data_IF_649905599657
#
_entry.id   IF_649905599657
#
_cell.length_a   1.000
_cell.length_b   1.000
_cell.length_c   1.000
_cell.angle_alpha   90.00
_cell.angle_beta   90.00
_cell.angle_gamma   90.00
#
_symmetry.space_group_name_H-M   'P 1'
#
loop_
_entity.id
_entity.type
_entity.pdbx_description
1 polymer ?
#
# COMPACT_ATOMS: atom_id res chain seq x y z
N UNK A 1 -21.81 13.44 3.40
CA UNK A 1 -22.53 11.79 3.63
C UNK A 1 -21.05 11.30 3.10
N UNK A 2 -20.23 10.71 4.51
CA UNK A 2 -18.95 9.79 3.92
C UNK A 2 -19.18 8.75 2.90
N UNK A 3 -18.45 8.70 1.81
CA UNK A 3 -18.19 7.70 0.61
C UNK A 3 -18.00 6.56 0.32
N UNK A 4 -18.92 5.96 0.79
CA UNK A 4 -18.46 4.14 0.68
C UNK A 4 -17.25 3.87 -0.26
N UNK A 5 -16.23 3.47 0.98
CA UNK A 5 -15.23 2.60 -0.03
C UNK A 5 -14.67 1.74 0.87
N UNK A 6 -15.30 0.25 -0.27
CA UNK A 6 -14.75 -1.00 0.27
C UNK A 6 -13.75 -1.67 0.68
N UNK A 7 -12.40 -0.65 0.07
CA UNK A 7 -11.20 -1.07 0.81
C UNK A 7 -10.58 -0.87 2.43
N UNK A 8 -11.75 0.50 3.01
CA UNK A 8 -11.73 0.45 4.26
C UNK A 8 -12.57 -0.29 4.72
N UNK A 9 -12.98 -1.39 4.64
CA UNK A 9 -13.76 -2.19 5.13
C UNK A 9 -12.89 -2.94 5.61
N UNK A 10 -13.82 -4.29 6.78
CA UNK A 10 -12.74 -5.22 7.55
C UNK A 10 -12.72 -6.65 6.05
N UNK A 11 -13.79 -6.54 5.47
CA UNK A 11 -13.75 -7.53 4.13
C UNK A 11 -12.91 -7.23 3.19
N UNK A 12 -12.49 -5.65 2.47
CA UNK A 12 -11.74 -4.89 1.31
C UNK A 12 -10.21 -5.30 2.22
N UNK A 13 -9.95 -5.34 3.48
CA UNK A 13 -8.93 -5.61 3.93
C UNK A 13 -8.04 -6.90 3.94
N UNK A 14 -9.10 -7.94 4.16
CA UNK A 14 -8.62 -9.10 4.01
C UNK A 14 -8.90 -9.62 2.70
N UNK A 15 -9.72 -9.12 2.07
CA UNK A 15 -9.52 -9.53 0.44
C UNK A 15 -8.10 -9.15 -0.13
N UNK A 16 -7.56 -7.99 0.18
CA UNK A 16 -6.03 -7.10 0.35
C UNK A 16 -4.80 -8.42 0.86
N UNK A 17 -5.49 -8.60 1.48
CA UNK A 17 -4.14 -9.51 2.40
C UNK A 17 -4.14 -11.18 1.93
N UNK A 18 -5.82 -11.21 1.53
CA UNK A 18 -5.58 -12.72 0.19
C UNK A 18 -4.99 -12.17 -1.05
N UNK A 19 -4.86 -11.29 -1.74
CA UNK A 19 -4.65 -11.16 -2.68
C UNK A 19 -2.38 -11.12 -2.44
N UNK A 20 -2.36 -10.37 -1.49
CA UNK A 20 -0.98 -10.84 -1.09
C UNK A 20 -0.98 -12.18 -1.13
N UNK A 21 -1.34 -13.32 0.07
CA UNK A 21 -0.78 -14.47 0.06
C UNK A 21 -0.81 -15.36 -1.08
N UNK A 22 -1.81 -15.24 -2.49
CA UNK A 22 -2.11 -15.43 -3.46
C UNK A 22 -0.46 -15.39 -4.22
N UNK A 23 0.00 -14.19 -4.09
CA UNK A 23 0.75 -13.78 -5.52
C UNK A 23 2.19 -14.29 -4.62
N UNK A 24 2.61 -14.50 -2.97
CA UNK A 24 3.32 -14.92 -2.37
C UNK A 24 3.60 -16.57 -3.09
N UNK A 25 2.32 -17.66 -3.03
CA UNK A 25 2.18 -18.67 -3.20
C UNK A 25 2.56 -19.13 -4.51
N UNK A 26 1.84 -18.60 -5.22
CA UNK A 26 1.78 -18.58 -7.05
C UNK A 26 3.49 -18.42 -7.70
N UNK A 27 3.72 -19.31 -7.86
CA UNK A 27 5.04 -19.62 -8.60
C UNK A 27 5.41 -19.88 -9.97
N UNK A 28 6.03 -18.97 -10.70
CA UNK A 28 6.15 -19.05 -12.67
C UNK A 28 7.56 -19.61 -12.49
N UNK A 29 7.50 -20.64 -13.40
CA UNK A 29 9.12 -21.13 -13.53
C UNK A 29 9.23 -20.59 -15.03
N UNK A 30 10.91 -20.52 -14.78
CA UNK A 30 11.84 -20.15 -15.40
C UNK A 30 11.71 -20.44 -17.25
N UNK A 31 11.11 -21.24 -18.13
CA UNK A 31 10.56 -21.35 -18.75
C UNK A 31 10.05 -20.82 -19.58
N UNK A 32 8.63 -19.95 -18.61
CA UNK A 32 7.39 -18.92 -18.93
C UNK A 32 8.00 -17.51 -18.99
N UNK A 33 9.12 -17.19 -17.86
CA UNK A 33 9.63 -16.18 -17.82
C UNK A 33 10.82 -15.45 -18.67
N UNK A 34 10.33 -14.01 -19.27
CA UNK A 34 11.70 -13.58 -19.98
C UNK A 34 13.05 -13.89 -19.39
N UNK A 35 14.15 -13.84 -20.33
CA UNK A 35 15.80 -13.92 -20.00
C UNK A 35 16.11 -12.73 -18.56
N UNK A 36 15.34 -11.55 -18.52
CA UNK A 36 15.99 -10.58 -17.81
C UNK A 36 14.93 -10.90 -16.29
N UNK A 37 13.95 -11.57 -15.81
CA UNK A 37 12.90 -12.01 -15.31
C UNK A 37 13.20 -13.40 -14.64
N UNK A 38 14.09 -14.18 -15.39
CA UNK A 38 14.40 -15.72 -14.80
C UNK A 38 15.48 -15.63 -13.50
N UNK A 39 15.14 -16.67 -12.49
CA UNK A 39 15.96 -17.02 -10.98
C UNK A 39 16.67 -18.04 -11.74
N UNK A 40 18.53 -18.03 -11.84
CA UNK A 40 19.06 -18.97 -12.29
C UNK A 40 19.18 -19.84 -11.25
N UNK A 41 19.22 -19.48 -10.13
CA UNK A 41 19.36 -20.24 -8.85
C UNK A 41 18.38 -21.36 -8.44
N UNK A 42 16.96 -20.84 -8.40
CA UNK A 42 15.69 -21.16 -7.86
C UNK A 42 14.75 -21.83 -9.01
N UNK A 43 15.48 -21.81 -10.12
CA UNK A 43 14.13 -22.38 -11.57
C UNK A 43 12.84 -21.81 -11.60
N UNK A 44 12.56 -20.60 -10.75
CA UNK A 44 11.64 -19.73 -10.98
C UNK A 44 11.66 -18.90 -9.96
N UNK A 45 10.32 -17.89 -10.13
CA UNK A 45 10.23 -16.66 -9.03
C UNK A 45 8.59 -16.27 -9.00
N UNK A 46 8.05 -16.07 -7.56
CA UNK A 46 7.17 -15.80 -6.94
C UNK A 46 6.68 -14.65 -8.11
N UNK A 47 4.94 -14.49 -8.25
CA UNK A 47 4.68 -13.21 -8.62
C UNK A 47 4.50 -11.76 -8.00
N UNK A 48 4.41 -12.35 -6.78
CA UNK A 48 4.91 -11.41 -5.50
C UNK A 48 6.46 -10.31 -5.81
N UNK A 49 7.31 -11.33 -6.60
CA UNK A 49 8.72 -11.21 -6.70
C UNK A 49 9.11 -10.49 -7.66
N UNK A 50 8.42 -10.97 -8.67
CA UNK A 50 8.01 -10.27 -10.29
C UNK A 50 7.15 -8.77 -10.15
N UNK A 51 6.44 -8.72 -9.52
CA UNK A 51 5.60 -7.16 -9.53
C UNK A 51 6.68 -6.26 -8.63
N UNK A 52 7.45 -6.78 -8.07
CA UNK A 52 8.75 -6.24 -7.40
C UNK A 52 9.97 -5.75 -8.03
N UNK A 53 10.12 -6.63 -9.08
CA UNK A 53 11.03 -6.49 -10.65
C UNK A 53 10.69 -5.23 -11.74
N UNK A 54 9.49 -5.08 -11.87
CA UNK A 54 8.39 -4.63 -12.80
C UNK A 54 8.41 -3.36 -11.85
N UNK A 55 8.14 -2.83 -10.39
CA UNK A 55 8.25 -1.57 -9.83
C UNK A 55 9.65 -0.98 -10.29
N UNK A 56 10.71 -1.74 -10.04
CA UNK A 56 12.04 -0.98 -10.21
C UNK A 56 12.38 -1.20 -11.52
N UNK A 57 11.90 -1.91 -12.17
CA UNK A 57 12.36 -1.39 -13.98
C UNK A 57 11.22 -0.35 -14.31
N UNK A 58 10.42 -0.10 -14.04
CA UNK A 58 9.86 0.99 -14.55
C UNK A 58 10.04 2.45 -13.33
N UNK A 59 11.40 2.50 -12.62
CA UNK A 59 11.55 3.37 -11.79
C UNK A 59 10.53 3.96 -10.53
N UNK A 60 9.20 3.28 -10.54
CA UNK A 60 7.80 3.43 -9.69
C UNK A 60 8.55 3.47 -8.34
N UNK A 61 9.44 4.25 -7.79
CA UNK A 61 9.92 4.15 -6.33
C UNK A 61 8.52 4.55 -5.31
N UNK A 62 8.41 4.21 -4.66
CA UNK A 62 7.53 4.24 -3.48
C UNK A 62 7.43 6.54 -3.47
N UNK A 63 8.89 6.70 -3.41
CA UNK A 63 9.05 8.25 -3.55
C UNK A 63 7.62 9.02 -4.74
N UNK A 64 8.31 8.22 -5.61
CA UNK A 64 7.07 8.72 -6.90
C UNK A 64 5.80 8.12 -6.64
N UNK A 65 4.95 7.14 -6.22
CA UNK A 65 4.12 6.91 -6.29
C UNK A 65 3.37 8.11 -4.87
N UNK A 66 4.44 8.49 -4.04
CA UNK A 66 3.89 9.00 -2.75
C UNK A 66 3.78 10.62 -3.98
N UNK A 67 4.84 10.93 -4.59
CA UNK A 67 4.30 12.41 -5.29
C UNK A 67 3.15 12.49 -6.26
N UNK A 68 2.74 11.24 -7.40
CA UNK A 68 1.99 11.60 -7.79
C UNK A 68 0.81 11.20 -7.18
N UNK A 69 0.17 10.46 -5.58
CA UNK A 69 -0.67 11.00 -4.93
C UNK A 69 -0.99 12.35 -4.74
N UNK A 70 0.18 13.12 -4.14
CA UNK A 70 0.00 14.14 -3.63
C UNK A 70 -0.71 15.09 -4.82
N UNK A 71 0.21 15.17 -6.41
CA UNK A 71 -0.49 15.35 -7.45
C UNK A 71 -2.01 15.59 -7.76
N UNK A 72 -1.97 14.57 -7.73
CA UNK A 72 -3.83 13.96 -7.68
C UNK A 72 -4.22 14.46 -6.85
N UNK A 73 -4.14 14.88 -5.14
CA UNK A 73 -4.79 15.31 -4.33
C UNK A 73 -5.06 16.99 -4.37
N UNK A 74 -3.86 17.57 -4.66
CA UNK A 74 -3.79 18.68 -5.16
C UNK A 74 -4.99 19.16 -6.15
N UNK A 75 -4.73 18.74 -7.11
CA UNK A 75 -5.75 18.69 -8.05
C UNK A 75 -7.42 18.75 -8.10
N UNK A 76 -7.47 17.39 -7.15
CA UNK A 76 -8.87 17.35 -6.97
C UNK A 76 -9.18 18.51 -5.75
N UNK A 77 -8.47 19.18 -4.96
CA UNK A 77 -8.99 19.83 -3.70
C UNK A 77 -8.99 21.23 -4.44
N UNK A 78 -7.90 21.65 -5.58
CA UNK A 78 -8.40 22.75 -6.13
C UNK A 78 -9.55 22.61 -7.04
N UNK A 79 -10.15 21.37 -7.68
CA UNK A 79 -11.84 21.49 -8.12
C UNK A 79 -12.60 21.51 -7.33
N UNK A 80 -12.45 20.92 -6.19
CA UNK A 80 -13.39 21.41 -4.88
C UNK A 80 -13.31 22.76 -4.54
N UNK A 81 -12.31 23.53 -4.53
CA UNK A 81 -12.27 24.81 -3.72
C UNK A 81 -12.57 25.99 -5.32
N UNK A 82 -12.47 25.58 -6.49
CA UNK A 82 -13.25 26.14 -7.45
C UNK A 82 -14.51 26.25 -7.39
N UNK A 83 -15.08 25.07 -7.19
CA UNK A 83 -16.59 25.16 -6.96
C UNK A 83 -17.18 25.40 -5.91
N UNK A 84 -16.90 25.36 -4.64
CA UNK A 84 -16.88 25.30 -3.82
C UNK A 84 -16.87 26.48 -2.80
N UNK A 85 -16.18 26.93 -3.40
CA UNK A 85 -14.87 27.98 -1.94
C UNK A 85 -14.14 27.52 -0.64
N UNK A 86 -14.37 25.99 -0.91
CA UNK A 86 -13.74 25.17 0.27
C UNK A 86 -13.72 24.02 -0.36
N UNK A 87 -12.89 23.55 0.67
CA UNK A 87 -12.57 22.04 0.27
C UNK A 87 -12.08 21.07 1.28
N UNK A 88 -12.33 19.66 0.88
CA UNK A 88 -12.34 18.70 2.18
C UNK A 88 -11.29 18.00 2.23
N UNK A 89 -10.86 17.24 3.21
CA UNK A 89 -9.66 16.65 3.31
C UNK A 89 -9.81 15.12 3.00
N UNK A 90 -10.48 14.52 1.80
CA UNK A 90 -10.60 13.69 1.48
C UNK A 90 -9.80 12.81 0.18
N UNK A 91 -8.55 13.60 0.43
CA UNK A 91 -7.74 12.48 -1.07
C UNK A 91 -7.09 11.16 -1.06
N UNK A 92 -7.05 10.55 -1.93
CA UNK A 92 -6.35 9.05 -1.78
C UNK A 92 -5.05 8.98 -0.49
N UNK A 93 -4.93 8.32 0.67
CA UNK A 93 -4.33 8.12 1.51
C UNK A 93 -3.54 6.77 1.82
N UNK A 94 -2.48 6.43 1.57
CA UNK A 94 -2.20 4.80 2.31
C UNK A 94 -2.22 4.77 3.53
N UNK A 95 -3.64 3.95 4.09
CA UNK A 95 -4.19 3.70 5.13
C UNK A 95 -3.34 3.17 5.66
N UNK A 96 -2.19 2.37 5.19
CA UNK A 96 -1.55 1.15 6.37
C UNK A 96 -0.34 1.64 6.35
N UNK A 97 0.24 2.63 5.68
CA UNK A 97 1.48 3.44 5.78
C UNK A 97 0.65 4.22 7.21
N UNK A 98 -0.35 4.57 7.10
CA UNK A 98 -0.67 5.96 8.61
C UNK A 98 -0.34 4.71 9.53
N UNK A 99 -1.15 4.24 9.56
CA UNK A 99 -1.09 3.14 10.74
C UNK A 99 -0.09 2.39 11.50
N UNK A 100 0.92 1.81 10.68
CA UNK A 100 2.16 2.43 10.64
C UNK A 100 3.18 3.35 11.39
N UNK A 101 2.47 4.32 10.57
CA UNK A 101 3.57 5.57 11.37
C UNK A 101 2.78 6.03 12.76
N UNK A 102 1.55 5.79 13.20
CA UNK A 102 0.10 6.07 14.64
C UNK A 102 1.28 5.07 14.99
N UNK A 103 1.01 4.01 15.22
CA UNK A 103 1.54 3.02 15.66
C UNK A 103 3.22 3.53 16.22
N UNK A 104 3.50 3.54 15.22
CA UNK A 104 5.17 3.76 15.37
C UNK A 104 5.04 5.07 16.39
N UNK A 105 4.57 5.86 16.44
CA UNK A 105 4.60 7.05 17.24
C UNK A 105 3.76 7.22 18.36
N UNK A 106 3.41 5.87 19.03
CA UNK A 106 2.69 5.65 19.94
C UNK A 106 3.90 4.97 20.55
N UNK A 107 4.09 3.76 19.97
CA UNK A 107 5.28 3.38 20.64
C UNK A 107 6.77 3.95 21.10
N UNK A 108 6.94 4.91 20.36
CA UNK A 108 7.68 5.73 20.74
C UNK A 108 8.01 7.14 21.95
N UNK A 109 6.20 7.53 21.83
CA UNK A 109 5.70 8.57 23.01
C UNK A 109 6.30 7.70 24.63
N UNK A 110 6.63 8.32 25.06
CA UNK A 110 6.99 7.74 26.59
C UNK A 110 5.76 8.06 27.17
N UNK A 111 5.06 8.86 27.22
CA UNK A 111 4.05 8.98 27.60
C UNK A 111 2.53 8.12 27.92
N UNK A 112 2.92 7.26 26.57
CA UNK A 112 1.79 6.21 26.10
C UNK A 112 2.40 4.64 26.42
N UNK A 113 1.96 4.15 27.61
CA UNK A 113 2.36 2.91 28.01
C UNK A 113 1.50 1.83 27.57
N UNK A 114 2.07 1.59 26.13
CA UNK A 114 1.32 0.43 25.18
C UNK A 114 2.21 -0.91 25.63
N UNK A 115 1.91 -1.80 26.09
CA UNK A 115 2.24 -2.91 27.05
C UNK A 115 2.17 -3.87 25.67
N UNK A 116 3.24 -4.87 25.45
CA UNK A 116 3.21 -5.82 24.24
C UNK A 116 1.97 -6.62 24.17
N UNK A 117 1.16 -6.82 25.49
CA UNK A 117 -0.13 -7.87 26.06
C UNK A 117 -1.08 -7.30 25.45
N UNK A 118 -1.35 -5.71 25.02
CA UNK A 118 -2.59 -4.95 24.36
C UNK A 118 -2.44 -5.44 23.04
N UNK A 119 -1.37 -5.40 22.19
CA UNK A 119 -1.26 -5.77 20.92
C UNK A 119 -1.54 -6.73 20.70
N UNK A 120 -1.85 -7.62 21.56
CA UNK A 120 -2.08 -9.48 21.13
C UNK A 120 -3.69 -9.86 21.55
N UNK A 121 -4.80 -8.88 21.97
CA UNK A 121 -5.78 -9.22 22.04
C UNK A 121 -7.06 -8.21 21.10
N UNK A 122 -6.62 -7.87 19.89
CA UNK A 122 -7.44 -6.53 18.97
C UNK A 122 -7.65 -7.71 17.55
#
# INVERSE_FOLDING_TARGET
>A
MSEFRLENTIGGQLLNKLNVAINEMVEVPNNLLPETFQDKVRGGRTLARLEEMCDKQEGLTEHRKLKNIRAENIEDYRKQFVANGKFEYDGHRDELQLYRNEQAFCNACPAIDIDEDDLLEG
#
